data_IF_747244214350
#
_entry.id   IF_747244214350
#
_cell.length_a   1.000
_cell.length_b   1.000
_cell.length_c   1.000
_cell.angle_alpha   90.00
_cell.angle_beta   90.00
_cell.angle_gamma   90.00
#
_symmetry.space_group_name_H-M   'P 1'
#
loop_
_entity.id
_entity.type
_entity.pdbx_description
1 polymer ?
#
# COMPACT_ATOMS: atom_id res chain seq x y z
N UNK A 1 -23.54 -18.83 1.71
CA UNK A 1 -22.61 -17.99 0.37
C UNK A 1 -22.34 -16.53 1.25
N UNK A 2 -21.08 -16.44 1.75
CA UNK A 2 -20.76 -14.96 2.46
C UNK A 2 -21.23 -14.24 1.48
N UNK A 3 -22.14 -12.73 2.06
CA UNK A 3 -22.82 -11.85 1.23
C UNK A 3 -21.33 -11.07 0.91
N UNK A 4 -21.47 -10.53 -0.05
CA UNK A 4 -20.18 -9.81 -1.20
C UNK A 4 -19.76 -8.63 -0.57
N UNK A 5 -20.71 -7.80 0.83
CA UNK A 5 -20.22 -6.74 1.66
C UNK A 5 -19.74 -7.01 2.47
N UNK A 6 -19.54 -8.59 3.22
CA UNK A 6 -18.27 -9.10 4.08
C UNK A 6 -16.83 -9.40 3.41
N UNK A 7 -17.16 -10.16 2.12
CA UNK A 7 -15.62 -10.44 1.75
C UNK A 7 -15.03 -8.79 1.31
N UNK A 8 -15.92 -7.96 1.13
CA UNK A 8 -15.41 -6.53 0.66
C UNK A 8 -14.94 -5.95 2.10
N UNK A 9 -15.14 -5.52 3.17
CA UNK A 9 -15.09 -4.92 4.24
C UNK A 9 -13.83 -6.11 4.87
N UNK A 10 -13.51 -7.16 5.01
CA UNK A 10 -12.73 -7.80 4.86
C UNK A 10 -11.19 -7.44 4.18
N UNK A 11 -11.47 -7.05 3.12
CA UNK A 11 -10.71 -6.90 1.85
C UNK A 11 -9.89 -5.53 1.79
N UNK A 12 -10.98 -4.51 2.26
CA UNK A 12 -10.74 -3.01 2.37
C UNK A 12 -9.80 -3.72 4.28
N UNK A 13 -10.13 -3.91 5.00
CA UNK A 13 -9.45 -3.88 6.08
C UNK A 13 -8.05 -4.40 5.93
N UNK A 14 -7.90 -5.47 5.17
CA UNK A 14 -6.35 -6.05 4.92
C UNK A 14 -5.44 -5.16 4.25
N UNK A 15 -6.32 -4.32 3.31
CA UNK A 15 -5.45 -3.64 1.88
C UNK A 15 -4.83 -2.84 3.27
N UNK A 16 -5.88 -2.10 3.91
CA UNK A 16 -5.18 -0.47 4.80
C UNK A 16 -4.06 -1.38 5.66
N UNK A 17 -4.23 -2.57 6.16
CA UNK A 17 -3.21 -3.25 6.95
C UNK A 17 -1.77 -3.25 6.36
N UNK A 18 -2.03 -3.50 4.92
CA UNK A 18 -0.85 -3.52 4.41
C UNK A 18 -0.47 -2.59 3.75
N UNK A 19 -0.97 -1.52 3.59
CA UNK A 19 -1.23 -0.16 3.63
C UNK A 19 0.48 0.57 4.57
N UNK A 20 -0.64 0.44 6.05
CA UNK A 20 0.12 1.24 6.50
C UNK A 20 1.85 0.02 7.16
N UNK A 21 1.39 -1.16 7.11
CA UNK A 21 2.74 -1.73 6.58
C UNK A 21 3.76 -1.25 5.93
N UNK A 22 3.29 -0.95 4.54
CA UNK A 22 4.63 -0.23 3.29
C UNK A 22 4.90 1.09 4.15
N UNK A 23 3.67 1.60 4.64
CA UNK A 23 4.21 3.00 5.11
C UNK A 23 5.10 3.03 6.21
N UNK A 24 5.33 1.95 7.21
CA UNK A 24 6.33 1.68 8.46
C UNK A 24 7.84 1.36 7.33
N UNK A 25 7.84 0.92 6.59
CA UNK A 25 8.98 0.36 5.54
C UNK A 25 9.34 1.77 5.13
N UNK A 26 8.88 2.18 4.60
CA UNK A 26 9.34 4.00 3.72
C UNK A 26 9.67 4.69 4.93
N UNK A 27 9.17 4.79 6.00
CA UNK A 27 9.57 5.51 7.25
C UNK A 27 11.30 5.02 7.61
N UNK A 28 11.46 3.38 7.20
CA UNK A 28 12.81 3.06 7.97
C UNK A 28 13.65 2.78 6.74
N UNK A 29 12.93 3.13 5.24
CA UNK A 29 13.77 2.98 3.89
C UNK A 29 15.23 4.74 4.38
N UNK A 30 14.59 5.74 4.62
CA UNK A 30 16.22 6.73 4.53
C UNK A 30 17.30 6.63 5.08
N UNK A 31 17.34 5.59 6.62
CA UNK A 31 18.38 5.17 7.37
C UNK A 31 19.09 4.04 6.56
N UNK A 32 18.92 3.15 5.24
CA UNK A 32 19.75 2.81 4.66
C UNK A 32 20.03 3.58 3.35
N UNK A 33 19.91 4.78 3.33
CA UNK A 33 20.08 5.76 2.53
C UNK A 33 21.75 5.91 1.66
N UNK A 34 22.81 5.30 2.90
CA UNK A 34 24.14 5.54 2.92
C UNK A 34 24.74 4.30 2.42
N UNK A 35 23.90 3.16 2.49
CA UNK A 35 23.97 0.91 2.61
C UNK A 35 23.60 0.67 0.96
N UNK A 36 22.79 1.76 0.57
CA UNK A 36 22.60 1.62 -1.24
C UNK A 36 22.34 2.48 -2.45
N UNK A 37 22.68 2.12 -3.25
CA UNK A 37 22.97 2.89 -4.04
C UNK A 37 21.75 4.41 -4.81
N UNK A 38 21.55 5.35 -4.86
CA UNK A 38 20.71 6.32 -4.77
C UNK A 38 19.83 6.02 -5.96
N UNK A 39 20.52 5.45 -6.93
CA UNK A 39 19.11 4.91 -7.75
C UNK A 39 18.54 3.83 -7.35
N UNK A 40 18.76 2.54 -6.49
CA UNK A 40 18.21 1.83 -6.20
C UNK A 40 17.23 2.26 -5.11
N UNK A 41 17.86 3.01 -4.46
CA UNK A 41 16.78 3.85 -3.52
C UNK A 41 15.56 4.30 -3.84
N UNK A 42 15.52 5.05 -4.73
CA UNK A 42 14.60 6.10 -5.74
C UNK A 42 13.76 4.61 -6.14
N UNK A 43 14.17 3.92 -7.14
CA UNK A 43 13.42 3.25 -7.52
C UNK A 43 12.44 2.18 -6.33
N UNK A 44 12.68 1.51 -5.11
CA UNK A 44 12.39 1.04 -4.15
C UNK A 44 11.03 1.90 -3.70
N UNK A 45 11.88 3.31 -3.48
CA UNK A 45 10.39 4.31 -2.67
C UNK A 45 9.78 4.05 -3.74
N UNK A 46 9.62 4.68 -5.12
CA UNK A 46 8.57 4.95 -6.28
C UNK A 46 7.44 3.68 -6.27
N UNK A 47 8.32 2.81 -6.50
CA UNK A 47 7.80 0.93 -6.52
C UNK A 47 6.09 1.16 -5.03
N UNK A 48 7.39 1.51 -3.56
CA UNK A 48 6.28 1.58 -2.19
C UNK A 48 5.26 2.67 -2.68
N UNK A 49 5.49 3.34 -3.18
CA UNK A 49 4.38 4.90 -3.14
C UNK A 49 3.16 4.32 -4.18
N UNK A 50 3.85 3.86 -5.24
CA UNK A 50 2.87 3.39 -6.55
C UNK A 50 1.77 2.31 -6.04
N UNK A 51 2.52 1.24 -4.84
CA UNK A 51 1.73 0.58 -4.59
C UNK A 51 0.78 1.29 -3.25
N UNK A 52 1.26 1.86 -2.52
CA UNK A 52 0.56 2.38 -1.00
C UNK A 52 -0.90 3.16 -1.93
N UNK A 53 -0.42 3.48 -2.94
CA UNK A 53 -2.16 4.46 -3.66
C UNK A 53 -2.49 3.91 -4.16
N UNK A 54 -2.40 2.56 -5.08
CA UNK A 54 -3.28 1.40 -5.54
C UNK A 54 -3.79 0.87 -4.51
N UNK A 55 -3.19 0.47 -3.47
CA UNK A 55 -4.10 -0.11 -2.21
C UNK A 55 -5.04 1.01 -1.13
N UNK A 56 -4.91 2.33 -1.69
CA UNK A 56 -5.75 3.41 -1.17
C UNK A 56 -6.67 3.88 -2.22
N UNK A 57 -6.89 3.55 -3.02
CA UNK A 57 -7.46 4.30 -3.96
C UNK A 57 -8.62 2.96 -4.53
N UNK A 58 -8.28 1.27 -4.54
CA UNK A 58 -9.14 0.59 -5.38
C UNK A 58 -10.65 0.23 -4.28
N UNK A 59 -10.03 0.32 -2.83
CA UNK A 59 -11.38 0.61 -2.24
C UNK A 59 -12.29 1.01 -2.40
N UNK A 60 -11.71 2.56 -2.84
CA UNK A 60 -12.46 4.00 -2.92
C UNK A 60 -13.50 4.16 -3.96
N UNK A 61 -12.89 3.08 -5.36
CA UNK A 61 -13.15 3.44 -6.75
C UNK A 61 -14.75 2.58 -6.70
N UNK A 62 -14.13 1.09 -6.13
CA UNK A 62 -14.90 0.27 -6.18
C UNK A 62 -16.38 0.99 -4.71
N UNK A 63 -16.60 1.75 -4.53
CA UNK A 63 -17.82 2.65 -3.67
C UNK A 63 -17.99 3.23 -4.69
N UNK A 64 -17.81 3.53 -5.23
CA UNK A 64 -18.54 5.08 -6.25
C UNK A 64 -19.10 4.08 -7.73
N UNK A 65 -18.50 2.40 -8.12
CA UNK A 65 -19.88 2.53 -8.69
C UNK A 65 -21.30 1.31 -8.45
N UNK A 66 -21.17 1.72 -6.70
CA UNK A 66 -22.28 0.86 -6.01
C UNK A 66 -23.16 2.28 -6.12
#
# INVERSE_FOLDING_TARGET
MMKFSEAWKRWSFKAAVIAALLNVVLIFLPFFQMSISPVTYATVNAVLMVVIAILRVWPQSALADE
#
